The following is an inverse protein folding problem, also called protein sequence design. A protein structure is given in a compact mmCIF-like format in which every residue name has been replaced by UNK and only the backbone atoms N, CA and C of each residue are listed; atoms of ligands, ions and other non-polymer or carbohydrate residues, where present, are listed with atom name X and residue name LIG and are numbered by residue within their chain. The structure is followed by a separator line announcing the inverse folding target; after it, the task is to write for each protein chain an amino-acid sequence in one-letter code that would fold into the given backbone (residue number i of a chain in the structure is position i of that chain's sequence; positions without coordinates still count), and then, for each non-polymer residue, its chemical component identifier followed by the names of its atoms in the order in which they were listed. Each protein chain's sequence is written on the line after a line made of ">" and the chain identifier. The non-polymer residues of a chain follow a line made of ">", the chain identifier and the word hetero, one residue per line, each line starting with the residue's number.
data_IF_892668715785
#
_entry.id   IF_892668715785
#
_cell.length_a   1.000
_cell.length_b   1.000
_cell.length_c   1.000
_cell.angle_alpha   90.00
_cell.angle_beta   90.00
_cell.angle_gamma   90.00
#
_symmetry.space_group_name_H-M   'P 1'
#
loop_
_entity.id
_entity.type
_entity.pdbx_description
1 polymer ?
#
# COMPACT_ATOMS: atom_id res chain seq x y z
N UNK A 1 -14.91 13.35 0.85
CA UNK A 1 -13.62 14.03 0.61
C UNK A 1 -12.62 13.69 1.91
N UNK A 2 -11.42 13.46 1.55
CA UNK A 2 -10.84 12.75 2.77
C UNK A 2 -9.20 13.79 2.97
N UNK A 3 -9.63 14.37 4.42
CA UNK A 3 -8.75 15.21 5.03
C UNK A 3 -7.57 14.51 6.25
N UNK A 4 -6.36 14.58 5.84
CA UNK A 4 -5.90 14.11 6.72
C UNK A 4 -5.28 15.55 7.50
N UNK A 5 -5.21 15.17 8.79
CA UNK A 5 -4.31 16.07 9.69
C UNK A 5 -3.52 15.42 10.57
N UNK A 6 -2.58 16.24 11.60
CA UNK A 6 -1.97 16.20 12.85
C UNK A 6 -2.43 16.59 13.99
N UNK A 7 -2.62 15.97 14.60
CA UNK A 7 -3.17 15.77 16.30
C UNK A 7 -1.85 15.87 17.45
N UNK A 8 -1.26 16.89 17.63
CA UNK A 8 -0.19 16.97 18.30
C UNK A 8 0.88 16.05 17.92
N UNK A 9 2.13 15.86 18.91
CA UNK A 9 3.29 15.57 17.85
C UNK A 9 3.41 14.19 17.11
N UNK A 10 2.88 13.36 17.73
CA UNK A 10 3.22 12.08 16.47
C UNK A 10 2.04 11.53 16.09
N UNK A 11 0.50 12.29 16.10
CA UNK A 11 -0.82 11.12 15.52
C UNK A 11 -1.27 12.11 14.48
N UNK A 12 -1.69 11.03 13.46
CA UNK A 12 -1.93 11.43 12.30
C UNK A 12 -3.51 10.80 12.21
N UNK A 13 -4.55 11.46 11.72
CA UNK A 13 -6.19 11.63 11.68
C UNK A 13 -6.41 11.96 10.30
N UNK A 14 -7.22 10.41 9.52
CA UNK A 14 -7.77 10.57 8.69
C UNK A 14 -9.36 10.69 8.75
N UNK A 15 -10.13 11.53 7.96
CA UNK A 15 -11.35 11.49 8.33
C UNK A 15 -12.03 10.79 6.77
N UNK A 16 -12.35 9.90 6.89
CA UNK A 16 -13.34 9.21 5.36
C UNK A 16 -14.68 8.66 5.70
N UNK A 17 -15.40 8.50 4.33
CA UNK A 17 -16.54 8.00 4.45
C UNK A 17 -16.44 6.35 4.79
N UNK A 18 -17.59 6.12 4.96
CA UNK A 18 -17.56 4.75 5.32
C UNK A 18 -17.52 3.87 3.86
N UNK A 19 -17.88 4.35 2.96
CA UNK A 19 -17.70 3.67 1.56
C UNK A 19 -15.82 3.71 1.11
N UNK A 20 -15.13 5.18 1.83
CA UNK A 20 -13.66 5.16 1.49
C UNK A 20 -13.24 3.88 2.26
N UNK A 21 -13.31 3.56 3.28
CA UNK A 21 -12.90 2.93 5.15
C UNK A 21 -13.39 1.45 3.74
N UNK A 22 -14.19 0.99 3.49
CA UNK A 22 -14.65 -0.61 2.91
C UNK A 22 -13.66 -0.53 2.08
N UNK A 23 -13.07 0.65 0.60
CA UNK A 23 -12.79 0.13 -0.66
C UNK A 23 -11.32 0.01 -0.24
N UNK A 24 -10.49 0.98 1.03
CA UNK A 24 -9.43 0.69 1.68
C UNK A 24 -8.89 -0.64 2.04
N UNK A 25 -9.79 -1.35 3.21
CA UNK A 25 -9.80 -2.03 3.69
C UNK A 25 -10.09 -3.41 2.26
N UNK A 26 -10.55 -3.07 1.90
CA UNK A 26 -10.84 -4.30 0.31
C UNK A 26 -9.12 -4.53 -0.36
N UNK A 27 -8.73 -3.24 -0.53
CA UNK A 27 -7.31 -3.52 -0.79
C UNK A 27 -6.55 -3.91 0.46
N UNK A 28 -6.14 -3.14 1.44
CA UNK A 28 -5.57 -4.01 1.81
C UNK A 28 -5.36 -4.87 2.42
N UNK A 29 -6.76 -6.08 2.84
CA UNK A 29 -6.90 -7.44 2.77
C UNK A 29 -6.57 -8.48 1.38
N UNK A 30 -6.12 -7.42 0.44
CA UNK A 30 -6.11 -8.01 -1.06
C UNK A 30 -5.04 -8.01 -1.20
N UNK A 31 -3.59 -7.31 -0.60
CA UNK A 31 -2.57 -7.25 -0.38
C UNK A 31 -1.95 -8.19 0.50
N UNK A 32 -2.78 -7.94 1.65
CA UNK A 32 -2.44 -9.16 2.87
C UNK A 32 -2.30 -10.62 2.63
N UNK A 33 -3.22 -11.14 1.64
CA UNK A 33 -4.02 -12.27 1.63
C UNK A 33 -2.78 -12.38 -0.18
N UNK A 34 -2.56 -11.61 -0.80
CA UNK A 34 -1.25 -11.45 -2.19
C UNK A 34 0.01 -12.05 -1.36
N UNK A 35 0.58 -11.11 -0.08
CA UNK A 35 1.77 -11.62 0.10
C UNK A 35 2.02 -12.65 1.13
N UNK A 36 0.71 -12.73 1.87
CA UNK A 36 1.20 -14.10 2.52
C UNK A 36 0.66 -15.61 1.69
N UNK A 37 0.17 -14.98 0.65
CA UNK A 37 0.85 -16.86 -0.49
C UNK A 37 1.84 -17.06 -0.76
N UNK A 38 1.98 -15.66 -1.51
CA UNK A 38 3.30 -15.71 -2.13
C UNK A 38 4.60 -16.17 -0.96
N UNK A 39 4.74 -15.52 -0.02
CA UNK A 39 5.39 -16.13 1.52
C UNK A 39 5.61 -17.32 2.01
N UNK A 40 4.43 -18.22 1.82
CA UNK A 40 4.90 -19.49 2.47
C UNK A 40 4.81 -20.19 1.29
N UNK A 41 5.01 -19.66 -0.32
CA UNK A 41 5.89 -20.50 -1.50
C UNK A 41 7.19 -20.79 -1.42
N UNK A 42 7.73 -19.28 -0.61
CA UNK A 42 8.98 -19.05 -0.30
C UNK A 42 9.79 -20.09 0.65
N UNK A 43 8.62 -20.19 2.01
CA UNK A 43 9.10 -21.23 2.86
C UNK A 43 8.91 -22.91 2.55
N UNK A 44 8.04 -22.97 1.34
CA UNK A 44 8.40 -24.28 0.65
C UNK A 44 8.99 -24.60 0.18
N UNK A 45 9.77 -23.99 -0.65
CA UNK A 45 10.90 -23.61 -1.71
C UNK A 45 12.51 -23.64 -1.27
N UNK A 46 13.13 -25.31 -1.54
CA UNK A 46 14.58 -25.71 -1.06
C UNK A 46 15.26 -24.14 -1.60
N UNK A 47 16.76 -24.67 -0.61
CA UNK A 47 17.49 -23.18 -0.87
C UNK A 47 18.10 -23.25 -1.94
N UNK A 48 18.45 -22.13 -2.48
CA UNK A 48 18.96 -21.40 -3.95
C UNK A 48 17.92 -21.52 -5.32
N UNK A 49 17.51 -20.64 -5.32
CA UNK A 49 16.34 -20.05 -6.72
C UNK A 49 17.25 -19.12 -7.38
N UNK A 50 16.83 -19.23 -8.69
CA UNK A 50 16.73 -18.23 -9.66
C UNK A 50 16.20 -17.15 -9.66
N UNK A 51 16.14 -15.49 -9.28
CA UNK A 51 15.09 -14.63 -9.80
C UNK A 51 14.83 -15.00 -11.69
N UNK A 52 13.63 -14.33 -11.51
CA UNK A 52 12.01 -14.41 -10.67
C UNK A 52 11.93 -16.05 -9.68
N UNK A 53 11.56 -16.25 -8.62
CA UNK A 53 11.19 -17.00 -8.52
C UNK A 53 10.12 -18.26 -8.76
N UNK A 54 10.30 -19.28 -9.39
CA UNK A 54 9.11 -19.54 -10.30
C UNK A 54 7.77 -19.65 -9.10
N UNK A 55 7.22 -19.41 -8.39
CA UNK A 55 5.90 -18.99 -7.79
C UNK A 55 5.48 -17.63 -8.71
N UNK A 56 6.76 -16.65 -8.53
CA UNK A 56 6.38 -15.48 -8.91
C UNK A 56 6.05 -14.89 -10.42
N UNK A 57 6.28 -16.12 -11.32
CA UNK A 57 6.52 -15.92 -13.00
C UNK A 57 5.23 -15.51 -13.44
N UNK A 58 3.80 -16.43 -12.57
CA UNK A 58 2.33 -15.70 -12.68
C UNK A 58 1.40 -15.03 -12.51
N UNK A 59 2.61 -14.16 -11.34
CA UNK A 59 1.96 -13.17 -10.44
C UNK A 59 2.97 -12.03 -10.51
N UNK A 60 2.22 -11.21 -11.72
CA UNK A 60 2.99 -9.86 -12.26
C UNK A 60 2.89 -8.41 -10.83
N UNK A 61 2.03 -9.15 -10.10
CA UNK A 61 2.03 -7.96 -8.80
C UNK A 61 2.42 -8.17 -8.01
N UNK A 62 3.09 -9.39 -7.45
CA UNK A 62 4.22 -9.95 -6.41
C UNK A 62 5.60 -9.16 -6.98
N UNK A 63 5.93 -9.44 -8.27
CA UNK A 63 6.81 -9.04 -9.14
C UNK A 63 7.03 -7.06 -9.24
N UNK A 64 5.93 -6.82 -9.37
CA UNK A 64 6.16 -5.61 -9.50
C UNK A 64 6.55 -4.91 -8.05
N UNK A 65 5.43 -5.25 -6.94
CA UNK A 65 5.85 -5.33 -5.27
C UNK A 65 7.57 -5.01 -4.92
N UNK A 66 8.10 -6.25 -5.28
CA UNK A 66 9.61 -6.41 -4.92
C UNK A 66 10.65 -5.74 -5.84
N UNK A 67 9.67 -5.33 -7.00
CA UNK A 67 10.73 -4.02 -8.20
C UNK A 67 10.09 -2.72 -7.57
N UNK A 68 9.48 -2.50 -7.34
CA UNK A 68 8.92 -1.31 -6.03
C UNK A 68 9.70 -0.81 -5.34
N UNK A 69 10.38 -1.95 -4.14
CA UNK A 69 10.79 -1.94 -2.66
C UNK A 69 12.11 -2.37 -2.69
N UNK A 70 12.84 -3.11 -3.34
CA UNK A 70 14.23 -3.57 -3.32
C UNK A 70 14.70 -2.67 -4.58
N UNK A 71 13.90 -2.03 -5.85
CA UNK A 71 14.77 -1.65 -6.58
C UNK A 71 14.41 -1.76 -8.21
N UNK A 72 13.98 -1.50 -9.46
CA UNK A 72 13.77 -2.34 -10.15
C UNK A 72 15.20 -2.29 -11.66
N UNK A 73 15.73 -1.75 -11.05
CA UNK A 73 17.70 -1.74 -11.49
C UNK A 73 18.15 -2.85 -10.95
N UNK A 74 18.09 -3.25 -9.71
CA UNK A 74 19.31 -4.00 -9.11
C UNK A 74 19.30 -5.56 -9.83
N UNK A 75 20.62 -6.12 -9.44
CA UNK A 75 20.43 -7.45 -10.01
C UNK A 75 19.49 -8.88 -9.30
N UNK A 76 19.59 -9.67 -10.69
CA UNK A 76 18.85 -10.27 -9.74
C UNK A 76 19.19 -11.14 -9.00
N UNK A 77 20.03 -11.23 -8.76
CA UNK A 77 20.53 -12.14 -7.39
C UNK A 77 20.30 -11.43 -6.09
N UNK A 78 20.06 -9.76 -5.88
CA UNK A 78 19.62 -9.01 -4.71
C UNK A 78 18.34 -9.52 -5.03
N UNK A 79 17.62 -9.37 -5.69
CA UNK A 79 16.05 -9.67 -5.61
C UNK A 79 16.13 -11.16 -5.15
N UNK A 80 16.72 -12.18 -5.48
CA UNK A 80 17.04 -13.05 -5.27
C UNK A 80 17.15 -13.67 -3.23
N UNK A 81 17.82 -12.65 -3.03
CA UNK A 81 18.32 -12.68 -1.45
C UNK A 81 17.65 -11.97 -0.89
N UNK A 82 16.73 -10.85 -0.97
CA UNK A 82 15.92 -10.14 -0.13
C UNK A 82 14.55 -10.14 -0.55
N UNK A 83 14.40 -10.91 -1.49
CA UNK A 83 12.54 -10.58 -1.74
C UNK A 83 11.78 -11.46 -0.39
N UNK A 84 12.21 -12.33 -0.17
CA UNK A 84 11.31 -12.91 1.46
C UNK A 84 11.19 -11.97 2.54
N UNK A 85 12.38 -11.55 2.65
CA UNK A 85 12.38 -10.51 3.88
C UNK A 85 11.43 -9.34 3.27
N UNK A 86 11.64 -8.45 1.91
CA UNK A 86 11.00 -7.49 1.53
C UNK A 86 9.39 -7.92 1.57
N UNK A 87 9.72 -8.90 1.03
CA UNK A 87 7.70 -9.47 1.34
C UNK A 87 7.09 -9.69 2.90
N UNK A 88 7.70 -10.20 3.82
CA UNK A 88 7.48 -10.26 5.21
C UNK A 88 6.99 -8.60 5.57
N UNK A 89 8.12 -7.51 5.61
CA UNK A 89 8.06 -6.45 5.64
C UNK A 89 7.05 -5.57 5.28
N UNK A 90 7.01 -5.80 3.79
CA UNK A 90 5.65 -5.81 3.04
C UNK A 90 4.04 -5.65 4.00
N UNK A 91 4.23 -6.68 4.22
CA UNK A 91 3.03 -7.86 4.93
C UNK A 91 2.44 -7.64 5.93
N UNK A 92 3.63 -7.04 7.15
CA UNK A 92 3.77 -6.05 8.39
C UNK A 92 3.12 -4.95 8.20
N UNK A 93 3.67 -4.27 6.99
CA UNK A 93 3.00 -2.82 6.84
C UNK A 93 1.32 -3.18 6.01
N UNK A 94 1.12 -4.20 5.77
CA UNK A 94 -0.06 -4.37 5.26
C UNK A 94 -1.28 -4.57 6.22
N UNK A 95 -0.68 -5.30 7.06
CA UNK A 95 -1.48 -6.13 8.41
C UNK A 95 -1.78 -4.15 9.50
N UNK A 96 -0.77 -3.81 9.70
CA UNK A 96 -0.69 -2.14 10.71
C UNK A 96 -2.28 -1.50 9.94
N UNK A 97 -2.27 -1.24 8.42
CA UNK A 97 -3.09 -0.62 7.25
C UNK A 97 -4.27 -1.22 7.93
N UNK A 98 -4.62 -2.44 7.42
CA UNK A 98 -5.39 -3.11 8.00
C UNK A 98 -6.35 -3.31 9.32
N UNK A 99 -5.80 -3.11 10.42
CA UNK A 99 -5.68 -3.06 11.96
C UNK A 99 -6.31 -1.36 12.05
N UNK A 100 -5.60 -0.45 11.02
CA UNK A 100 -6.14 1.05 11.51
C UNK A 100 -7.68 1.44 10.66
N UNK A 101 -7.89 0.30 9.85
CA UNK A 101 -9.31 0.50 8.89
C UNK A 101 -10.29 -0.40 9.70
N UNK A 102 -10.38 -0.62 11.11
CA UNK A 102 -10.87 -1.55 11.70
C UNK A 102 -12.25 -1.02 12.14
N UNK A 103 -11.95 0.42 12.68
CA UNK A 103 -13.41 1.16 12.92
C UNK A 103 -14.42 1.64 12.04
N UNK A 104 -15.69 0.98 12.14
CA UNK A 104 -16.64 2.01 11.73
C UNK A 104 -17.03 3.22 11.38
N UNK A 105 -16.11 4.24 12.06
CA UNK A 105 -16.71 5.40 12.59
C UNK A 105 -16.35 6.00 11.44
N UNK A 106 -15.71 5.97 10.07
CA UNK A 106 -15.41 6.92 9.60
C UNK A 106 -13.63 7.65 9.57
N UNK A 107 -13.39 7.64 10.72
CA UNK A 107 -11.87 7.79 11.29
C UNK A 107 -10.76 7.00 11.61
N UNK A 108 -10.07 7.57 10.65
CA UNK A 108 -8.59 6.36 10.76
C UNK A 108 -7.59 7.18 11.93
N UNK A 109 -6.90 6.57 12.56
CA UNK A 109 -6.23 7.34 13.72
C UNK A 109 -4.68 6.33 13.64
N UNK A 110 -3.51 7.19 13.32
CA UNK A 110 -2.26 6.84 13.57
C UNK A 110 -1.38 7.02 14.15
N UNK A 111 -1.23 5.82 15.55
CA UNK A 111 -0.67 6.56 16.45
C UNK A 111 0.90 7.40 16.60
N UNK A 112 1.47 6.89 15.46
CA UNK A 112 2.85 7.32 14.80
C UNK A 112 3.55 7.95 13.43
N UNK A 113 4.35 8.57 13.57
CA UNK A 113 5.03 8.87 12.20
C UNK A 113 5.34 7.28 11.25
N UNK A 114 5.51 6.07 12.02
CA UNK A 114 5.77 5.03 11.47
C UNK A 114 4.86 4.20 10.96
N UNK A 115 3.43 4.27 11.75
CA UNK A 115 2.10 4.09 11.09
C UNK A 115 1.96 4.83 9.97
N UNK A 116 2.05 6.26 9.68
CA UNK A 116 1.57 6.95 9.01
C UNK A 116 2.56 6.76 7.49
N UNK A 117 3.97 6.65 7.54
CA UNK A 117 4.65 6.40 7.04
C UNK A 117 4.54 4.54 6.28
N UNK A 118 3.98 3.76 7.32
CA UNK A 118 3.25 2.42 6.16
C UNK A 118 2.40 2.28 5.61
N UNK A 119 1.50 3.38 6.07
CA UNK A 119 0.02 3.38 5.19
C UNK A 119 0.32 4.12 3.96
N UNK A 120 0.85 5.07 3.90
CA UNK A 120 1.20 6.03 2.48
C UNK A 120 2.02 4.79 1.64
N UNK A 121 3.30 4.31 2.44
CA UNK A 121 3.97 2.99 2.00
C UNK A 121 2.76 1.87 1.02
N UNK A 122 1.93 1.46 1.88
CA UNK A 122 1.07 0.39 1.53
C UNK A 122 -0.02 0.90 0.30
N UNK A 123 -0.45 2.21 0.28
CA UNK A 123 -1.46 3.25 -0.61
C UNK A 123 -0.47 2.82 -1.74
N UNK A 124 0.65 3.44 -2.21
CA UNK A 124 1.75 3.27 -2.82
C UNK A 124 1.97 1.74 -3.76
N UNK A 125 1.85 1.19 -2.79
CA UNK A 125 2.09 -0.45 -3.37
C UNK A 125 0.62 -1.08 -3.91
N UNK A 126 -0.74 -0.55 -3.43
CA UNK A 126 -1.83 -0.75 -4.09
C UNK A 126 -1.86 -0.53 -5.64
N UNK A 127 -1.55 0.91 -5.83
CA UNK A 127 -0.96 1.73 -6.95
C UNK A 127 -0.23 1.06 -7.90
N UNK A 128 1.01 0.38 -7.10
CA UNK A 128 1.85 -0.21 -8.47
C UNK A 128 1.35 -1.64 -8.45
N UNK A 129 0.55 -2.42 -7.63
CA UNK A 129 -0.01 -3.50 -8.41
C UNK A 129 -1.16 -3.52 -9.00
N UNK A 130 -1.91 -2.00 -9.20
CA UNK A 130 -2.63 -1.93 -10.05
C UNK A 130 -2.43 -1.42 -11.27
N UNK A 131 -1.25 -0.90 -11.57
CA UNK A 131 -0.74 -0.58 -12.87
C UNK A 131 -0.07 -1.87 -13.58
N UNK A 132 0.13 -3.19 -12.53
CA UNK A 132 1.11 -3.97 -13.03
C UNK A 132 0.12 -4.77 -13.69
N UNK A 133 -1.57 -5.01 -13.13
CA UNK A 133 -2.38 -6.06 -13.69
C UNK A 133 -3.33 -4.98 -14.65
N UNK A 134 -3.11 -3.86 -15.02
CA UNK A 134 -3.89 -3.18 -16.07
C UNK A 134 -3.08 -3.01 -17.36
N UNK A 135 -4.24 -3.42 -18.43
CA UNK A 135 -3.88 -3.66 -19.68
C UNK A 135 -3.23 -2.33 -20.23
N UNK A 136 -2.96 -2.09 -21.80
CA UNK A 136 -3.17 -1.18 -22.26
C UNK A 136 -3.03 0.25 -22.10
N UNK A 137 -4.93 0.19 -22.01
CA UNK A 137 -6.20 1.03 -22.02
C UNK A 137 -6.05 1.36 -20.53
N UNK A 138 -5.45 0.97 -19.12
CA UNK A 138 -5.63 1.43 -18.00
C UNK A 138 -7.08 0.33 -17.56
N UNK A 139 -6.91 -0.45 -18.00
CA UNK A 139 -8.36 -1.51 -17.50
C UNK A 139 -7.94 -2.54 -16.54
N UNK A 140 -8.52 -2.94 -15.74
CA UNK A 140 -8.35 -3.93 -14.74
C UNK A 140 -9.62 -4.75 -15.42
N UNK A 141 -9.92 -6.31 -15.71
CA UNK A 141 -10.93 -6.98 -16.59
C UNK A 141 -12.07 -6.25 -16.88
N UNK A 142 -11.65 -5.52 -17.96
CA UNK A 142 -12.95 -4.41 -18.43
C UNK A 142 -13.19 -3.07 -17.71
N UNK A 143 -12.69 -2.69 -16.46
CA UNK A 143 -12.96 -1.79 -15.61
C UNK A 143 -11.78 -0.89 -15.41
N UNK A 144 -12.15 0.33 -15.91
CA UNK A 144 -11.27 1.80 -15.90
C UNK A 144 -10.64 1.74 -14.64
N UNK A 145 -9.72 1.84 -14.52
CA UNK A 145 -8.86 2.22 -12.93
C UNK A 145 -8.39 3.38 -12.48
N UNK A 146 -8.33 4.15 -13.96
CA UNK A 146 -8.39 5.86 -13.79
C UNK A 146 -8.99 6.70 -12.38
N UNK A 147 -10.30 5.96 -12.46
CA UNK A 147 -10.83 7.19 -10.78
C UNK A 147 -9.90 6.46 -9.81
N UNK A 148 -10.08 5.13 -9.68
CA UNK A 148 -9.19 4.54 -8.25
C UNK A 148 -7.76 4.67 -8.12
N UNK A 149 -7.21 5.04 -9.49
CA UNK A 149 -5.54 5.76 -9.26
C UNK A 149 -5.92 6.87 -8.80
N UNK A 150 -6.24 7.62 -9.30
CA UNK A 150 -6.76 9.19 -8.63
C UNK A 150 -7.37 9.53 -7.81
N UNK A 151 -8.37 8.98 -7.17
CA UNK A 151 -8.48 8.79 -5.83
C UNK A 151 -7.19 8.28 -4.57
N UNK A 152 -6.38 7.09 -4.98
CA UNK A 152 -5.92 6.72 -4.20
C UNK A 152 -4.32 7.79 -4.08
N UNK A 153 -4.00 8.02 -5.47
CA UNK A 153 -3.41 9.20 -5.30
C UNK A 153 -3.42 10.74 -4.68
N UNK A 154 -4.34 11.15 -4.35
CA UNK A 154 -4.88 11.89 -3.86
C UNK A 154 -4.73 11.72 -2.29
N UNK A 155 -5.51 10.24 -2.04
CA UNK A 155 -5.26 10.09 -0.30
C UNK A 155 -3.48 9.97 -0.22
N UNK A 156 -2.96 9.49 -1.04
CA UNK A 156 -1.48 9.51 -0.52
C UNK A 156 -0.52 10.62 -0.83
N UNK A 157 -1.37 11.86 -1.26
CA UNK A 157 -0.84 12.87 -1.60
C UNK A 157 -0.89 13.81 0.07
N UNK A 158 -2.16 13.70 0.05
CA UNK A 158 -2.90 14.23 1.50
C UNK A 158 -2.15 14.06 2.80
N UNK A 159 -2.02 12.63 2.97
CA UNK A 159 -0.73 11.79 4.24
C UNK A 159 0.23 12.26 3.78
N UNK A 160 0.94 12.47 2.54
CA UNK A 160 2.45 12.65 2.55
C UNK A 160 2.99 14.35 2.81
N UNK A 161 1.26 15.07 2.35
CA UNK A 161 1.42 16.94 2.99
C UNK A 161 1.72 17.00 4.46
N UNK A 162 0.77 15.98 5.07
CA UNK A 162 0.61 16.20 6.50
C UNK A 162 2.28 15.63 6.96
N UNK A 163 3.00 14.74 6.47
CA UNK A 163 4.24 14.00 6.99
C UNK A 163 5.53 14.80 6.92
N UNK A 164 4.89 15.37 5.94
CA UNK A 164 6.40 16.68 5.44
C UNK A 164 6.32 17.36 6.26
N UNK A 165 4.90 18.24 6.83
CA UNK A 165 4.65 19.08 7.62
C UNK A 165 4.15 20.75 6.62
N UNK A 166 3.57 20.25 5.01
CA UNK A 166 3.08 21.02 4.12
C UNK A 166 2.14 21.40 4.19
N UNK A 167 1.14 20.49 5.05
CA UNK A 167 -0.20 21.06 4.87
C UNK A 167 -0.77 22.19 6.02
N UNK A 168 -1.07 23.06 5.06
CA UNK A 168 -1.45 24.29 6.32
C UNK A 168 -2.83 23.51 6.88
N UNK A 169 -3.26 24.14 7.93
CA UNK A 169 -4.46 24.10 8.49
C UNK A 169 -5.45 24.64 8.10
N UNK A 170 -6.33 23.70 7.29
CA UNK A 170 -7.38 24.00 7.21
C UNK A 170 -8.24 24.32 8.14
N UNK A 171 -8.41 25.76 8.87
CA UNK A 171 -9.56 25.43 10.02
C UNK A 171 -10.45 26.91 9.17
N UNK A 172 -10.91 26.24 8.12
CA UNK A 172 -12.11 27.17 7.88
C UNK A 172 -13.46 26.54 9.34
N UNK A 173 -12.65 27.66 10.78
CA UNK A 173 -13.73 27.69 11.59
C UNK A 173 -14.81 29.20 11.04
N UNK A 174 -15.53 28.95 9.98
CA UNK A 174 -16.32 30.10 10.01
C UNK A 174 -18.07 29.51 10.03
N UNK A 175 -18.60 29.61 11.04
CA UNK A 175 -20.07 29.99 11.83
C UNK A 175 -21.01 28.88 10.50
#
# INVERSE_FOLDING_TARGET
>A
MISWDRCGDSTYVGVLSRYEIKVLRSYANGLVSLLDHHLALFDTTPDGWSWPHPSLHSDVRATAILRAEIGGQEPDWVHSVSAAACLRDVSTRAHLMACALSSSTGVVRLASRAEAEAWLSCIRLVLVTITAVADERGEVRGNACEPTVSWLTEVSAGLSAVLDGTASPTMTADR
#
